data_IF_361209433114
#
_entry.id   IF_361209433114
#
_cell.length_a   1.000
_cell.length_b   1.000
_cell.length_c   1.000
_cell.angle_alpha   90.00
_cell.angle_beta   90.00
_cell.angle_gamma   90.00
#
_symmetry.space_group_name_H-M   'P 1'
#
loop_
_entity.id
_entity.type
_entity.pdbx_description
1 polymer ?
#
# COMPACT_ATOMS: atom_id res chain seq x y z
N UNK A 1 -42.36 -30.39 28.14
CA UNK A 1 -42.30 -29.11 27.26
C UNK A 1 -41.21 -28.05 27.05
N UNK A 2 -39.58 -28.48 26.47
CA UNK A 2 -38.88 -27.70 26.38
C UNK A 2 -38.69 -26.95 25.77
N UNK A 3 -38.58 -25.70 26.82
CA UNK A 3 -38.55 -24.23 26.04
C UNK A 3 -36.61 -24.62 25.78
N UNK A 4 -37.59 -24.20 24.19
CA UNK A 4 -36.05 -24.22 22.82
C UNK A 4 -35.40 -22.62 23.28
N UNK A 5 -34.51 -22.53 24.00
CA UNK A 5 -33.82 -21.04 23.76
C UNK A 5 -33.41 -20.72 22.60
N UNK A 6 -33.56 -19.57 21.82
CA UNK A 6 -33.40 -19.19 20.50
C UNK A 6 -31.47 -19.01 21.02
N UNK A 7 -30.77 -20.01 20.31
CA UNK A 7 -29.31 -20.17 20.25
C UNK A 7 -28.83 -18.99 19.60
N UNK A 8 -29.36 -17.29 19.99
CA UNK A 8 -28.26 -16.51 19.85
C UNK A 8 -26.94 -16.00 19.93
N UNK A 9 -26.28 -16.58 19.13
CA UNK A 9 -24.64 -17.01 19.39
C UNK A 9 -24.26 -17.46 18.19
N UNK A 10 -24.40 -17.41 17.26
CA UNK A 10 -23.28 -17.12 15.86
C UNK A 10 -22.05 -17.36 16.60
N UNK A 11 -20.95 -18.81 16.15
CA UNK A 11 -19.89 -18.60 16.79
C UNK A 11 -18.81 -17.32 16.59
N UNK A 12 -18.78 -16.42 15.67
CA UNK A 12 -18.38 -15.44 15.26
C UNK A 12 -18.16 -14.28 16.83
N UNK A 13 -17.36 -14.34 17.62
CA UNK A 13 -16.87 -13.38 18.64
C UNK A 13 -17.48 -12.13 17.86
N UNK A 14 -17.86 -11.13 18.83
CA UNK A 14 -18.37 -9.76 18.72
C UNK A 14 -16.78 -9.07 18.14
N UNK A 15 -15.58 -9.70 19.12
CA UNK A 15 -14.30 -9.11 19.05
C UNK A 15 -13.58 -9.68 17.72
N UNK A 16 -13.82 -10.61 16.65
CA UNK A 16 -13.34 -10.52 15.60
C UNK A 16 -14.14 -9.92 14.43
N UNK A 17 -15.47 -9.89 14.71
CA UNK A 17 -16.41 -8.77 13.73
C UNK A 17 -15.60 -7.67 13.97
N UNK A 18 -14.90 -7.18 14.91
CA UNK A 18 -14.32 -5.56 15.13
C UNK A 18 -13.47 -5.74 14.89
N UNK A 19 -12.53 -6.00 14.69
CA UNK A 19 -10.94 -6.32 14.36
C UNK A 19 -11.19 -6.10 13.15
N UNK A 20 -11.73 -7.18 11.94
CA UNK A 20 -11.84 -7.32 10.84
C UNK A 20 -12.41 -6.15 10.62
N UNK A 21 -13.33 -5.60 11.00
CA UNK A 21 -14.00 -4.26 9.94
C UNK A 21 -12.77 -2.95 10.58
N UNK A 22 -11.83 -2.91 11.70
CA UNK A 22 -10.87 -1.79 12.00
C UNK A 22 -10.22 -2.20 10.96
N UNK A 23 -9.72 -3.48 10.73
CA UNK A 23 -8.57 -3.47 9.54
C UNK A 23 -9.02 -3.20 7.79
N UNK A 24 -10.08 -3.45 7.94
CA UNK A 24 -10.63 -3.10 6.59
C UNK A 24 -10.95 -1.72 6.58
N UNK A 25 -11.26 -0.93 7.20
CA UNK A 25 -11.32 1.01 7.59
C UNK A 25 -9.92 1.10 7.27
N UNK A 26 -9.21 0.59 7.96
CA UNK A 26 -7.26 1.06 7.67
C UNK A 26 -6.73 0.66 6.32
N UNK A 27 -6.77 -0.51 5.90
CA UNK A 27 -6.99 -0.53 4.64
C UNK A 27 -7.61 0.18 3.35
N UNK A 28 -8.97 0.93 3.74
CA UNK A 28 -9.96 1.80 2.60
C UNK A 28 -9.10 3.25 2.70
N UNK A 29 -8.44 3.40 4.23
CA UNK A 29 -7.90 4.55 4.61
C UNK A 29 -6.07 4.66 3.90
N UNK A 30 -5.56 3.32 3.35
CA UNK A 30 -4.44 3.42 2.87
C UNK A 30 -5.07 3.38 1.58
N UNK A 31 -5.72 2.59 0.74
CA UNK A 31 -6.03 2.82 -0.74
C UNK A 31 -6.35 4.30 -0.89
N UNK A 32 -7.10 5.26 -0.16
CA UNK A 32 -7.56 6.60 -0.48
C UNK A 32 -6.17 7.51 -0.16
N UNK A 33 -5.20 7.41 0.94
CA UNK A 33 -4.36 8.03 0.52
C UNK A 33 -2.85 7.79 -0.36
N UNK A 34 -2.88 6.59 -0.79
CA UNK A 34 -2.11 6.49 -2.17
C UNK A 34 -2.97 6.35 -3.53
N UNK A 35 -4.15 6.62 -3.26
CA UNK A 35 -4.96 7.57 -4.79
C UNK A 35 -4.76 8.71 -4.69
N UNK A 36 -5.18 9.39 -3.40
CA UNK A 36 -4.87 10.72 -3.18
C UNK A 36 -3.28 11.53 -3.44
N UNK A 37 -2.16 10.46 -3.12
CA UNK A 37 -0.90 11.15 -3.55
C UNK A 37 -0.98 10.42 -4.96
N UNK A 38 -1.16 9.58 -5.61
CA UNK A 38 -1.03 9.38 -7.19
C UNK A 38 -1.28 10.79 -7.62
N UNK A 39 -2.76 11.15 -7.91
CA UNK A 39 -3.88 12.08 -8.46
C UNK A 39 -2.94 13.59 -8.14
N UNK A 40 -2.62 13.79 -6.74
CA UNK A 40 -1.96 15.30 -7.02
C UNK A 40 -0.84 15.20 -7.54
N UNK A 41 0.09 14.09 -7.47
CA UNK A 41 1.22 13.96 -8.05
C UNK A 41 1.33 13.94 -9.74
N UNK A 42 0.09 13.78 -10.05
CA UNK A 42 0.13 13.12 -11.51
C UNK A 42 -0.63 14.87 -12.29
N UNK A 43 -1.59 15.68 -11.20
CA UNK A 43 -2.46 17.24 -11.34
C UNK A 43 -1.06 17.84 -11.12
N UNK A 44 -0.17 18.06 -10.19
CA UNK A 44 0.88 18.80 -10.01
C UNK A 44 2.02 18.08 -10.90
N UNK A 45 3.24 18.10 -12.15
CA UNK A 45 4.15 17.88 -12.18
C UNK A 45 5.68 19.01 -11.96
N UNK A 46 5.66 18.89 -10.97
CA UNK A 46 6.78 20.12 -10.51
C UNK A 46 8.11 19.45 -11.34
N UNK A 47 8.61 20.29 -11.93
CA UNK A 47 9.75 19.92 -12.59
C UNK A 47 11.29 19.35 -11.72
N UNK A 48 11.47 19.40 -10.87
CA UNK A 48 12.28 19.09 -9.94
C UNK A 48 11.87 17.02 -9.75
N UNK A 49 10.61 16.71 -9.24
CA UNK A 49 10.23 15.43 -9.17
C UNK A 49 10.37 14.41 -10.07
N UNK A 50 10.25 14.93 -11.43
CA UNK A 50 9.90 14.19 -12.46
C UNK A 50 10.82 13.38 -12.82
N UNK A 51 12.48 14.31 -12.12
CA UNK A 51 13.83 13.69 -12.19
C UNK A 51 14.07 12.38 -11.51
N UNK A 52 13.36 11.85 -10.84
CA UNK A 52 13.29 11.21 -9.59
C UNK A 52 12.14 9.65 -9.80
N UNK A 53 11.27 10.45 -9.90
CA UNK A 53 9.66 9.51 -10.28
C UNK A 53 9.33 9.37 -11.41
N UNK A 54 9.43 8.90 -12.27
CA UNK A 54 8.90 8.17 -14.00
C UNK A 54 7.37 8.40 -13.71
N UNK A 55 6.67 8.82 -14.64
CA UNK A 55 5.15 8.75 -14.91
C UNK A 55 4.32 6.84 -14.67
N UNK A 56 5.26 6.23 -14.86
CA UNK A 56 5.05 5.03 -14.91
C UNK A 56 4.60 4.32 -13.36
N UNK A 57 5.71 5.01 -11.94
CA UNK A 57 5.36 4.53 -10.68
C UNK A 57 4.04 5.60 -10.52
N UNK A 58 3.56 6.48 -10.72
CA UNK A 58 2.70 7.26 -10.58
C UNK A 58 1.28 6.76 -11.28
N UNK A 59 1.24 6.28 -11.92
CA UNK A 59 0.05 5.09 -12.91
C UNK A 59 -0.19 4.25 -11.89
N UNK A 60 0.76 3.38 -11.75
CA UNK A 60 0.72 1.75 -10.90
C UNK A 60 0.40 2.57 -9.32
N UNK A 61 0.70 3.87 -8.93
CA UNK A 61 0.44 4.06 -7.78
C UNK A 61 -1.24 4.30 -7.82
N UNK A 62 -1.65 5.18 -8.27
CA UNK A 62 -3.07 5.70 -8.37
C UNK A 62 -4.00 4.34 -8.51
N UNK A 63 -3.53 2.86 -9.65
CA UNK A 63 -4.18 1.84 -9.88
C UNK A 63 -4.14 1.00 -8.79
N UNK A 64 -3.40 0.90 -7.60
CA UNK A 64 -3.35 0.00 -6.33
C UNK A 64 -4.28 0.92 -5.41
N UNK A 65 -3.98 2.23 -5.53
CA UNK A 65 -5.00 2.64 -4.59
C UNK A 65 -6.19 2.20 -4.94
N UNK A 66 -6.93 2.40 -6.31
CA UNK A 66 -8.43 2.10 -6.13
C UNK A 66 -8.43 0.97 -6.33
N UNK A 67 -7.79 -0.46 -7.12
CA UNK A 67 -7.84 -1.48 -6.66
C UNK A 67 -7.88 -1.90 -4.85
N UNK A 68 -6.78 -0.96 -3.96
CA UNK A 68 -7.12 -1.31 -2.58
C UNK A 68 -9.01 -1.04 -2.17
N UNK A 69 -8.86 -0.03 -2.21
CA UNK A 69 -10.30 0.81 -2.03
C UNK A 69 -11.68 -0.17 -2.57
N UNK A 70 -11.12 -0.89 -3.79
CA UNK A 70 -11.92 -1.96 -4.03
C UNK A 70 -11.86 -3.04 -3.33
N UNK A 71 -11.14 -3.10 -3.37
CA UNK A 71 -10.81 -4.54 -2.45
C UNK A 71 -11.41 -4.90 -0.86
N UNK A 72 -11.25 -3.56 -0.08
CA UNK A 72 -12.18 -2.74 0.96
C UNK A 72 -13.44 -3.26 1.51
N UNK A 73 -13.99 -2.21 -0.37
CA UNK A 73 -15.37 -2.73 -0.61
C UNK A 73 -15.66 -4.34 -0.68
N UNK A 74 -15.20 -4.97 -1.32
CA UNK A 74 -15.49 -6.62 -1.28
C UNK A 74 -14.93 -6.96 0.24
N UNK A 75 -13.98 -6.40 1.02
CA UNK A 75 -13.84 -6.96 2.40
C UNK A 75 -15.23 -6.63 3.46
N UNK A 76 -15.98 -5.88 3.03
CA UNK A 76 -17.05 -5.16 3.75
C UNK A 76 -18.27 -5.88 3.44
N UNK A 77 -17.96 -6.22 1.72
CA UNK A 77 -19.49 -6.92 1.60
C UNK A 77 -18.94 -8.74 1.69
N UNK A 78 -17.90 -9.30 1.72
CA UNK A 78 -18.07 -10.21 2.23
C UNK A 78 -18.60 -10.38 3.52
N UNK A 79 -18.17 -9.67 4.31
CA UNK A 79 -18.54 -9.32 5.72
C UNK A 79 -20.08 -9.42 6.57
N UNK A 80 -20.70 -9.20 5.03
CA UNK A 80 -22.25 -8.99 5.65
C UNK A 80 -22.69 -10.47 5.80
N UNK A 81 -22.76 -10.97 5.19
CA UNK A 81 -23.05 -12.62 5.00
C UNK A 81 -22.26 -13.78 4.91
N UNK A 82 -21.10 -13.81 5.61
CA UNK A 82 -19.69 -15.03 5.47
C UNK A 82 -20.38 -15.97 5.04
N UNK A 83 -21.48 -17.04 5.89
CA UNK A 83 -22.22 -18.03 5.12
C UNK A 83 -22.43 -18.44 3.73
N UNK A 84 -23.19 -17.16 3.76
CA UNK A 84 -23.75 -17.11 1.97
C UNK A 84 -22.73 -16.89 0.89
N UNK A 85 -21.73 -15.98 1.12
CA UNK A 85 -21.19 -15.85 0.21
C UNK A 85 -19.72 -16.23 -0.05
N UNK A 86 -19.64 -17.69 -0.26
CA UNK A 86 -18.36 -18.25 -0.09
C UNK A 86 -16.98 -18.11 -0.79
N UNK A 87 -17.92 -17.33 -2.06
CA UNK A 87 -16.44 -16.54 -3.57
C UNK A 87 -15.68 -15.52 -2.59
N UNK A 88 -16.83 -14.48 -2.07
CA UNK A 88 -16.28 -13.33 -1.92
C UNK A 88 -15.56 -12.95 -0.58
N UNK A 89 -15.69 -14.15 0.24
CA UNK A 89 -14.79 -14.24 1.61
C UNK A 89 -13.64 -14.80 1.04
N UNK A 90 -13.69 -15.66 -0.12
CA UNK A 90 -12.44 -16.23 -0.43
C UNK A 90 -12.07 -15.47 -1.20
N UNK A 91 -12.21 -14.56 -2.08
CA UNK A 91 -11.85 -13.35 -2.64
C UNK A 91 -10.97 -12.09 -2.35
N UNK A 92 -11.20 -12.08 -1.48
CA UNK A 92 -11.00 -10.94 -0.37
C UNK A 92 -9.39 -11.01 0.09
N UNK A 93 -8.91 -11.65 0.59
CA UNK A 93 -7.65 -12.37 0.81
C UNK A 93 -7.04 -12.40 -0.40
N UNK A 94 -7.56 -13.54 -1.13
CA UNK A 94 -6.53 -13.69 -2.50
C UNK A 94 -6.03 -12.47 -3.65
N UNK A 95 -6.92 -11.30 -3.57
CA UNK A 95 -7.06 -10.03 -4.42
C UNK A 95 -6.06 -9.45 -3.34
N UNK A 96 -6.03 -9.28 -2.17
CA UNK A 96 -5.19 -8.38 -1.09
C UNK A 96 -4.00 -9.37 -1.43
N UNK A 97 -3.60 -10.52 -1.79
CA UNK A 97 -2.43 -10.64 -2.00
C UNK A 97 -1.70 -10.28 -2.78
N UNK A 98 -2.31 -10.33 -3.99
CA UNK A 98 -1.86 -10.31 -5.30
C UNK A 98 -1.53 -8.05 -5.04
N UNK A 99 -2.34 -7.55 -4.75
CA UNK A 99 -2.22 -6.05 -4.39
C UNK A 99 -0.34 -6.12 -3.24
N UNK A 100 -0.31 -6.22 -2.37
CA UNK A 100 0.70 -6.64 -1.75
C UNK A 100 1.80 -6.71 -2.30
N UNK A 101 1.81 -8.41 -3.18
CA UNK A 101 2.98 -8.17 -4.31
C UNK A 101 3.07 -7.11 -5.05
N UNK A 102 2.49 -6.45 -5.19
CA UNK A 102 2.50 -5.54 -6.69
C UNK A 102 3.28 -4.23 -5.88
N UNK A 103 2.71 -4.05 -4.62
CA UNK A 103 2.93 -3.03 -3.53
C UNK A 103 4.59 -3.17 -3.02
N UNK A 104 4.74 -4.35 -2.85
CA UNK A 104 6.14 -4.68 -2.05
C UNK A 104 7.25 -4.69 -3.69
N UNK A 105 7.13 -5.59 -4.73
CA UNK A 105 7.93 -5.10 -5.75
C UNK A 105 7.99 -3.60 -6.17
N UNK A 106 7.41 -2.59 -5.73
CA UNK A 106 7.03 -1.47 -6.42
C UNK A 106 8.07 -0.70 -5.19
N UNK A 107 8.35 -0.91 -3.78
CA UNK A 107 8.92 -0.26 -2.62
C UNK A 107 10.01 -0.74 -2.97
N UNK A 108 10.20 -2.09 -3.37
CA UNK A 108 11.75 -2.48 -3.75
C UNK A 108 12.38 -1.71 -5.18
N UNK A 109 11.51 -1.98 -5.98
CA UNK A 109 12.08 -1.09 -7.07
C UNK A 109 12.77 0.25 -6.38
N UNK A 110 11.88 1.13 -5.98
CA UNK A 110 12.12 2.68 -5.26
C UNK A 110 13.15 2.59 -4.27
N UNK A 111 13.43 1.49 -3.29
CA UNK A 111 14.56 1.14 -2.43
C UNK A 111 16.16 0.78 -2.94
N UNK A 112 15.91 0.06 -4.25
CA UNK A 112 17.25 -0.16 -5.20
C UNK A 112 17.54 1.29 -5.80
N UNK A 113 16.68 1.88 -6.14
CA UNK A 113 16.94 3.24 -6.77
C UNK A 113 17.79 4.04 -6.08
N UNK A 114 17.45 3.71 -4.75
CA UNK A 114 18.37 4.84 -3.74
C UNK A 114 19.90 4.48 -3.35
N UNK A 115 19.91 3.15 -4.03
CA UNK A 115 21.21 2.49 -3.71
C UNK A 115 21.86 2.91 -4.74
N UNK A 116 21.78 3.13 -6.18
CA UNK A 116 22.45 3.66 -7.08
C UNK A 116 21.74 5.01 -7.78
N UNK A 117 21.37 5.78 -6.84
CA UNK A 117 21.12 7.06 -7.44
C UNK A 117 21.75 8.20 -7.72
N UNK A 118 23.03 7.77 -6.99
CA UNK A 118 24.18 9.06 -6.85
C UNK A 118 24.78 9.02 -8.40
N UNK A 119 24.95 7.36 -9.04
CA UNK A 119 25.71 7.56 -10.37
C UNK A 119 24.34 7.22 -11.78
N UNK A 120 23.15 7.28 -10.88
CA UNK A 120 22.26 7.17 -12.04
C UNK A 120 21.89 8.73 -12.40
N UNK A 121 22.24 9.73 -11.12
CA UNK A 121 21.66 10.96 -11.15
C UNK A 121 22.59 11.92 -12.37
N UNK A 122 24.21 11.33 -11.68
CA UNK A 122 25.22 12.13 -12.79
C UNK A 122 24.72 11.84 -14.02
N UNK A 123 24.57 9.93 -14.32
CA UNK A 123 24.38 9.99 -15.87
C UNK A 123 23.55 10.88 -16.20
N UNK A 124 21.99 10.53 -15.78
CA UNK A 124 21.39 11.45 -16.71
C UNK A 124 21.52 13.34 -16.38
N UNK A 125 22.48 13.75 -15.53
CA UNK A 125 22.77 15.20 -16.05
C UNK A 125 23.58 15.63 -16.91
N UNK A 126 24.34 14.74 -17.03
CA UNK A 126 25.64 14.52 -17.73
C UNK A 126 25.00 14.54 -19.82
N UNK A 127 24.38 13.34 -19.76
CA UNK A 127 23.45 13.03 -20.87
C UNK A 127 22.39 13.82 -21.39
N UNK A 128 22.36 14.57 -20.66
CA UNK A 128 21.29 15.84 -21.09
C UNK A 128 19.79 15.07 -21.00
N UNK A 129 19.45 13.90 -20.41
CA UNK A 129 18.02 13.13 -20.00
C UNK A 129 17.45 13.96 -19.16
N UNK A 130 17.89 14.89 -18.33
CA UNK A 130 17.19 15.58 -17.49
C UNK A 130 16.94 16.81 -18.32
N UNK A 131 16.08 17.11 -18.92
CA UNK A 131 16.08 18.26 -19.63
C UNK A 131 16.10 19.59 -18.83
N UNK A 132 16.01 20.56 -19.67
CA UNK A 132 16.84 21.65 -19.13
C UNK A 132 16.12 22.89 -18.19
N UNK A 133 14.64 22.32 -18.17
CA UNK A 133 13.67 22.53 -17.13
C UNK A 133 13.89 22.01 -15.87
N UNK A 134 14.34 21.12 -15.84
CA UNK A 134 14.77 19.79 -14.54
C UNK A 134 15.73 20.27 -14.17
N UNK A 135 16.97 20.37 -14.99
CA UNK A 135 18.43 21.02 -14.28
C UNK A 135 18.79 22.37 -14.01
N UNK A 136 17.83 23.74 -14.87
CA UNK A 136 17.61 24.79 -13.78
C UNK A 136 16.78 24.80 -12.82
N UNK A 137 15.71 23.87 -12.81
CA UNK A 137 14.91 24.06 -11.21
C UNK A 137 15.64 23.54 -10.27
N UNK A 138 16.79 22.82 -11.08
CA UNK A 138 17.53 21.96 -9.57
C UNK A 138 18.79 23.34 -9.03
N UNK A 139 19.30 24.23 -10.52
CA UNK A 139 20.47 25.17 -9.77
C UNK A 139 19.58 26.07 -9.72
N UNK A 140 18.76 27.14 -9.59
CA UNK A 140 17.83 27.60 -8.91
C UNK A 140 17.36 27.62 -7.72
N UNK A 141 17.57 25.75 -7.49
CA UNK A 141 16.46 25.72 -5.98
C UNK A 141 17.99 25.61 -5.09
N UNK A 142 19.19 24.82 -5.33
CA UNK A 142 20.41 24.72 -4.74
C UNK A 142 21.09 25.92 -5.05
N UNK A 143 20.87 27.27 -6.00
CA UNK A 143 22.12 28.04 -5.76
C UNK A 143 23.36 27.68 -6.43
N UNK A 144 23.32 26.47 -7.15
CA UNK A 144 24.36 25.97 -7.72
C UNK A 144 24.23 25.81 -9.10
N UNK A 145 26.02 24.99 -10.00
CA UNK A 145 26.32 25.74 -11.14
C UNK A 145 27.32 24.13 -11.53
N UNK A 146 26.30 23.58 -12.57
CA UNK A 146 26.55 22.24 -13.34
C UNK A 146 26.57 21.20 -12.46
N UNK A 147 26.77 20.04 -12.20
CA UNK A 147 26.84 18.80 -11.29
C UNK A 147 27.72 18.39 -10.55
N UNK A 148 29.26 17.57 -11.10
CA UNK A 148 30.00 17.89 -9.84
C UNK A 148 31.43 19.05 -9.90
N UNK A 149 31.00 19.31 -11.18
CA UNK A 149 32.22 21.03 -11.77
C UNK A 149 30.67 21.48 -12.40
N UNK A 150 31.10 22.80 -12.45
CA UNK A 150 30.61 24.11 -12.89
C UNK A 150 30.23 23.81 -14.66
N UNK A 151 31.27 23.22 -15.33
CA UNK A 151 31.02 22.57 -16.69
C UNK A 151 30.23 21.74 -16.80
N UNK A 152 29.82 20.90 -16.28
CA UNK A 152 29.54 19.62 -16.18
C UNK A 152 27.55 20.07 -16.80
N UNK A 153 27.26 20.24 -18.28
CA UNK A 153 26.08 20.56 -18.70
C UNK A 153 25.59 21.67 -17.74
N UNK A 154 25.86 22.63 -17.32
CA UNK A 154 25.04 23.82 -16.76
C UNK A 154 24.09 24.64 -17.83
N UNK A 155 22.80 24.86 -17.31
CA UNK A 155 21.88 25.50 -17.90
C UNK A 155 22.23 27.43 -17.43
N UNK A 156 22.25 28.08 -18.69
CA UNK A 156 22.64 29.00 -18.20
C UNK A 156 21.34 29.88 -17.76
N UNK A 157 21.88 30.73 -16.18
CA UNK A 157 20.90 31.42 -15.54
C UNK A 157 21.44 32.53 -14.85
N UNK A 158 20.68 33.57 -13.98
CA UNK A 158 21.06 34.63 -13.34
C UNK A 158 22.46 33.56 -12.00
N UNK A 159 22.31 33.00 -11.63
CA UNK A 159 22.80 31.64 -10.48
C UNK A 159 24.18 31.10 -11.23
N UNK A 160 23.93 30.68 -12.67
CA UNK A 160 25.06 29.84 -13.18
C UNK A 160 25.68 30.57 -14.69
N UNK A 161 26.38 31.60 -14.57
CA UNK A 161 26.93 31.77 -15.72
C UNK A 161 28.49 31.60 -15.52
N UNK A 162 29.52 31.52 -16.46
CA UNK A 162 30.41 31.51 -16.60
C UNK A 162 31.65 32.34 -15.96
N UNK A 163 32.13 31.97 -14.88
CA UNK A 163 32.73 33.08 -14.22
C UNK A 163 32.30 33.08 -12.61
N UNK A 164 31.02 32.35 -12.35
CA UNK A 164 30.46 32.56 -11.19
C UNK A 164 31.29 31.50 -9.98
N UNK A 165 31.13 32.00 -8.74
CA UNK A 165 31.94 31.18 -8.13
C UNK A 165 31.00 30.51 -6.85
N UNK A 166 29.79 29.81 -8.45
CA UNK A 166 28.79 28.74 -7.47
C UNK A 166 29.13 27.81 -7.03
N UNK A 167 28.99 27.06 -6.12
CA UNK A 167 28.96 25.61 -6.22
C UNK A 167 28.60 24.60 -6.56
N UNK A 168 29.23 23.19 -7.32
CA UNK A 168 28.76 22.10 -7.78
C UNK A 168 27.00 21.72 -7.56
N UNK A 169 26.14 21.50 -8.14
CA UNK A 169 25.05 21.08 -7.65
C UNK A 169 24.73 19.48 -7.14
N UNK A 170 26.19 18.96 -7.17
CA UNK A 170 26.12 16.98 -6.87
C UNK A 170 24.93 17.08 -5.38
N UNK A 171 26.25 17.97 -4.30
CA UNK A 171 25.27 17.53 -3.11
C UNK A 171 23.96 17.94 -2.66
N UNK A 172 23.67 19.08 -3.55
CA UNK A 172 21.76 19.29 -3.15
C UNK A 172 21.25 18.67 -3.54
N UNK A 173 21.76 17.87 -5.14
CA UNK A 173 20.55 17.01 -6.00
C UNK A 173 20.67 15.74 -5.13
N UNK A 174 21.81 15.02 -4.91
CA UNK A 174 21.64 13.78 -3.31
C UNK A 174 20.93 14.03 -2.63
N UNK A 175 21.12 15.33 -1.71
CA UNK A 175 20.52 15.38 -0.29
C UNK A 175 19.03 15.57 -1.00
N UNK A 176 18.19 16.03 -1.97
CA UNK A 176 17.20 16.36 -2.40
C UNK A 176 16.61 14.69 -2.90
N UNK A 177 17.82 14.06 -3.41
CA UNK A 177 16.86 12.46 -3.93
C UNK A 177 16.86 11.87 -2.61
N UNK A 178 17.96 11.68 -1.90
CA UNK A 178 17.90 10.73 -0.88
C UNK A 178 16.72 10.93 0.06
N UNK A 179 15.77 12.20 0.37
CA UNK A 179 15.29 12.32 1.50
C UNK A 179 13.69 12.16 0.48
N UNK A 180 13.70 12.66 -0.43
CA UNK A 180 12.58 12.08 -1.29
C UNK A 180 12.02 10.64 -1.35
N UNK A 181 12.96 10.24 -2.14
CA UNK A 181 12.86 8.98 -1.77
C UNK A 181 12.41 7.84 -1.00
N UNK A 182 13.99 8.34 0.85
CA UNK A 182 13.15 7.64 1.58
C UNK A 182 11.79 7.97 2.20
N UNK A 183 10.92 9.27 2.29
CA UNK A 183 10.02 9.51 2.63
C UNK A 183 9.24 8.24 1.66
N UNK A 184 9.50 8.46 0.54
CA UNK A 184 8.40 6.99 -0.64
C UNK A 184 8.30 6.02 -0.61
N UNK A 185 9.54 5.53 -0.22
CA UNK A 185 10.01 3.89 0.56
C UNK A 185 9.55 3.63 1.38
N UNK A 186 9.68 4.12 2.49
CA UNK A 186 9.03 4.05 3.61
C UNK A 186 7.26 3.95 3.79
N UNK A 187 6.90 5.21 3.22
CA UNK A 187 5.13 4.87 3.12
C UNK A 187 4.98 3.96 2.48
N UNK A 188 5.62 3.19 1.61
CA UNK A 188 5.17 2.39 0.78
C UNK A 188 5.13 1.09 1.15
N UNK A 189 6.52 1.05 2.49
CA UNK A 189 5.96 -0.24 3.34
C UNK A 189 5.37 -0.33 4.41
N UNK A 190 4.95 1.36 4.91
CA UNK A 190 4.12 1.46 5.81
C UNK A 190 2.42 0.65 5.45
N UNK A 191 2.31 1.08 4.56
CA UNK A 191 1.18 0.68 3.57
C UNK A 191 1.28 -0.77 3.32
N UNK A 192 2.45 -1.60 3.17
CA UNK A 192 2.14 -3.19 2.92
C UNK A 192 2.11 -3.85 4.17
N UNK A 193 1.99 -3.00 5.60
CA UNK A 193 2.30 -3.73 6.84
C UNK A 193 0.92 -3.41 6.91
N UNK A 194 0.00 -2.72 6.57
CA UNK A 194 -1.55 -2.68 6.49
C UNK A 194 -2.00 -3.29 5.88
N UNK A 195 -1.58 -3.49 4.23
CA UNK A 195 -2.25 -4.87 4.11
C UNK A 195 -2.03 -6.40 4.62
N UNK A 196 -0.39 -6.13 5.18
CA UNK A 196 -0.23 -7.77 5.48
C UNK A 196 -1.43 -7.73 7.10
N UNK A 197 -1.89 -6.76 7.98
CA UNK A 197 -2.53 -6.99 8.97
C UNK A 197 -4.31 -7.17 8.59
N UNK A 198 -4.52 -6.56 7.51
CA UNK A 198 -5.71 -6.95 6.72
C UNK A 198 -5.69 -8.52 6.16
N UNK A 199 -4.79 -8.52 5.79
CA UNK A 199 -4.58 -10.30 5.18
C UNK A 199 -5.03 -11.42 6.26
N UNK A 200 -4.11 -11.16 7.07
CA UNK A 200 -4.46 -11.97 8.68
C UNK A 200 -5.95 -11.79 8.94
N UNK A 201 -6.12 -10.69 9.01
CA UNK A 201 -8.26 -10.47 10.04
C UNK A 201 -9.27 -11.42 8.45
N UNK A 202 -8.32 -11.43 7.42
CA UNK A 202 -8.88 -11.72 6.02
C UNK A 202 -9.32 -13.53 5.98
N UNK A 203 -7.73 -13.91 6.75
CA UNK A 203 -7.46 -15.29 6.70
C UNK A 203 -8.57 -15.99 7.71
N UNK A 204 -8.17 -15.35 9.02
CA UNK A 204 -9.22 -15.46 10.35
C UNK A 204 -10.82 -15.87 10.08
N UNK A 205 -11.11 -14.63 9.38
CA UNK A 205 -12.66 -14.46 9.07
C UNK A 205 -12.97 -15.94 8.20
N UNK A 206 -12.27 -16.68 6.94
CA UNK A 206 -12.30 -17.20 6.39
C UNK A 206 -12.21 -18.82 6.96
N UNK A 207 -11.13 -18.61 7.89
CA UNK A 207 -11.43 -20.36 8.26
C UNK A 207 -12.40 -20.01 9.29
N UNK A 208 -13.30 -19.22 10.72
CA UNK A 208 -14.34 -18.90 11.56
C UNK A 208 -15.46 -19.21 11.05
N UNK A 209 -15.89 -18.75 9.07
CA UNK A 209 -16.74 -19.25 8.28
C UNK A 209 -16.56 -20.96 7.98
N UNK A 210 -15.52 -21.34 7.96
CA UNK A 210 -15.32 -22.74 7.28
C UNK A 210 -15.66 -23.73 8.49
N UNK A 211 -15.57 -23.55 9.41
CA UNK A 211 -15.86 -23.67 10.50
C UNK A 211 -17.56 -23.59 11.23
N UNK A 212 -18.50 -22.64 10.99
CA UNK A 212 -19.79 -22.10 10.92
C UNK A 212 -20.22 -23.02 10.04
N UNK A 213 -19.96 -23.31 8.93
CA UNK A 213 -20.50 -23.83 7.53
C UNK A 213 -20.80 -25.29 7.80
N UNK A 214 -19.48 -25.84 8.50
CA UNK A 214 -19.68 -27.06 8.77
C UNK A 214 -20.29 -27.70 9.94
N UNK A 215 -20.77 -26.69 11.27
CA UNK A 215 -21.70 -26.62 12.09
C UNK A 215 -22.63 -26.93 11.55
N UNK A 216 -23.23 -26.08 10.46
CA UNK A 216 -24.41 -26.16 9.96
C UNK A 216 -24.81 -27.32 8.95
N UNK A 217 -23.72 -28.21 8.59
CA UNK A 217 -23.94 -29.45 8.07
C UNK A 217 -24.25 -30.58 9.06
N UNK A 218 -23.65 -30.26 10.16
CA UNK A 218 -23.41 -31.69 11.39
C UNK A 218 -25.01 -31.59 11.85
N UNK A 219 -25.81 -30.03 11.83
CA UNK A 219 -26.38 -30.19 13.05
C UNK A 219 -27.73 -30.61 11.72
N UNK A 220 -27.51 -29.98 10.52
CA UNK A 220 -28.84 -30.67 9.52
C UNK A 220 -29.05 -32.14 9.56
N UNK A 221 -28.10 -32.77 9.45
CA UNK A 221 -27.82 -34.08 9.78
C UNK A 221 -28.18 -34.95 10.82
N UNK A 222 -27.72 -34.36 12.41
CA UNK A 222 -28.41 -34.87 13.48
C UNK A 222 -29.75 -34.64 13.60
N UNK A 223 -30.46 -33.47 13.37
CA UNK A 223 -32.02 -33.13 13.26
C UNK A 223 -32.47 -34.20 12.39
N UNK A 224 -32.42 -34.85 11.51
CA UNK A 224 -33.15 -35.90 10.57
C UNK A 224 -32.41 -37.52 11.99
N UNK A 225 -32.00 -37.25 12.47
CA UNK A 225 -31.80 -38.88 13.70
C UNK A 225 -31.55 -38.62 15.11
N UNK A 226 -32.36 -38.68 15.93
CA UNK A 226 -32.83 -38.77 17.34
C UNK A 226 -30.95 -38.53 17.77
N UNK A 227 -30.45 -37.48 18.24
CA UNK A 227 -29.01 -37.60 18.46
C UNK A 227 -28.63 -36.43 19.30
N UNK A 228 -28.92 -35.06 20.50
CA UNK A 228 -28.32 -33.99 20.35
C UNK A 228 -26.98 -34.04 20.72
N UNK A 229 -26.26 -33.40 19.60
CA UNK A 229 -24.93 -33.20 19.84
C UNK A 229 -24.80 -31.47 20.06
N UNK A 230 -24.56 -32.14 21.19
CA UNK A 230 -24.02 -30.65 22.42
C UNK A 230 -22.77 -29.77 21.19
N UNK A 231 -23.05 -28.42 21.49
CA UNK A 231 -21.74 -27.57 20.68
C UNK A 231 -20.98 -27.69 21.81
N UNK A 232 -20.05 -28.07 20.94
CA UNK A 232 -18.52 -27.47 21.38
C UNK A 232 -18.84 -25.83 22.66
N UNK A 233 -18.93 -25.80 23.76
CA UNK A 233 -18.59 -25.09 24.86
C UNK A 233 -17.14 -24.91 24.84
N UNK A 234 -16.66 -23.46 24.39
CA UNK A 234 -15.71 -23.15 23.85
C UNK A 234 -14.97 -22.86 25.52
N UNK A 235 -14.24 -23.63 25.56
CA UNK A 235 -13.67 -23.26 26.96
C UNK A 235 -12.85 -21.87 27.41
N UNK A 236 -13.60 -21.14 28.14
CA UNK A 236 -13.37 -20.44 28.71
C UNK A 236 -11.43 -20.47 29.17
N UNK A 237 -10.56 -20.93 28.64
CA UNK A 237 -9.19 -20.09 28.08
C UNK A 237 -9.78 -18.65 29.35
N UNK A 238 -9.64 -19.26 30.75
CA UNK A 238 -9.00 -18.28 31.85
C UNK A 238 -7.36 -18.76 31.83
N UNK A 239 -7.06 -17.59 31.18
CA UNK A 239 -5.83 -17.03 32.26
C UNK A 239 -5.65 -15.78 31.38
#
# INVERSE_FOLDING_TARGET
>A
MFSSRPSKGGAITLTIRRSFHAANFLLFAAGVTALSMGAYFHANPPSRRNAIIETQHIVTMIVVGLLTILNSFLGLWASLDPVNRPNAVRLYPAALVIITICMVVMGLKVWVQTLTMHRDFQERWQDGSWGEDIRLAFQAGGKCCGFTTIMDNPVASETCFLGTGAPPCAPWVWQYGDSYLRNIYTCIFALVIIDVVAFLCGVVLTEVRAEESRYIRIRGKAGSGDGLVEPPTYISLQR
#
